data_IF_821334866892
#
_entry.id   IF_821334866892
#
_cell.length_a   1.000
_cell.length_b   1.000
_cell.length_c   1.000
_cell.angle_alpha   90.00
_cell.angle_beta   90.00
_cell.angle_gamma   90.00
#
_symmetry.space_group_name_H-M   'P 1'
#
loop_
_entity.id
_entity.type
_entity.pdbx_description
1 polymer ?
#
# COMPACT_ATOMS: atom_id res chain seq x y z
N UNK A 1 -15.95 16.73 -7.14
CA UNK A 1 -14.73 16.18 -6.35
C UNK A 1 -14.55 15.36 -5.61
N UNK A 2 -13.40 14.38 -5.42
CA UNK A 2 -13.47 13.02 -4.56
C UNK A 2 -12.53 13.01 -3.86
N UNK A 3 -12.68 12.51 -2.68
CA UNK A 3 -11.78 12.66 -1.81
C UNK A 3 -10.63 11.60 -1.91
N UNK A 4 -9.29 11.93 -1.37
CA UNK A 4 -8.43 10.80 -0.96
C UNK A 4 -8.88 10.08 0.38
N UNK A 5 -9.06 8.84 -0.28
CA UNK A 5 -8.88 8.16 1.23
C UNK A 5 -7.67 7.64 2.40
N UNK A 6 -6.74 8.66 1.74
CA UNK A 6 -5.54 8.35 2.90
C UNK A 6 -5.36 9.66 3.49
N UNK A 7 -5.14 10.94 2.47
CA UNK A 7 -5.04 12.34 3.34
C UNK A 7 -6.14 12.97 3.72
N UNK A 8 -7.33 12.67 3.08
CA UNK A 8 -8.87 13.21 3.20
C UNK A 8 -9.05 14.50 2.61
N UNK A 9 -7.64 14.89 2.03
CA UNK A 9 -7.83 16.05 0.77
C UNK A 9 -8.82 15.56 -0.16
N UNK A 10 -9.64 16.75 -0.86
CA UNK A 10 -9.89 16.86 -2.15
C UNK A 10 -9.48 16.96 -3.36
N UNK A 11 -9.71 16.00 -4.22
CA UNK A 11 -8.40 15.84 -5.44
C UNK A 11 -9.42 15.85 -6.91
N UNK A 12 -9.01 16.63 -7.75
CA UNK A 12 -9.65 16.55 -8.81
C UNK A 12 -9.58 15.28 -9.41
N UNK A 13 -8.63 14.45 -9.72
CA UNK A 13 -8.32 12.53 -9.67
C UNK A 13 -7.93 11.85 -8.87
N UNK A 14 -8.89 10.88 -8.61
CA UNK A 14 -8.23 9.80 -8.01
C UNK A 14 -7.83 8.55 -8.64
N UNK A 15 -6.50 8.03 -7.80
CA UNK A 15 -5.89 6.64 -8.61
C UNK A 15 -6.25 5.47 -7.89
N UNK A 16 -7.21 4.38 -8.63
CA UNK A 16 -7.52 3.49 -7.51
C UNK A 16 -6.45 2.44 -7.25
N UNK A 17 -5.74 1.98 -6.29
CA UNK A 17 -4.27 1.36 -5.88
C UNK A 17 -4.87 -0.50 -6.30
N UNK A 18 -4.36 -1.00 -7.19
CA UNK A 18 -4.25 -2.43 -7.40
C UNK A 18 -4.38 -3.17 -6.66
N UNK A 19 -3.94 -2.75 -5.43
CA UNK A 19 -3.69 -4.19 -4.52
C UNK A 19 -4.86 -4.06 -3.35
N UNK A 20 -5.12 -3.24 -2.65
CA UNK A 20 -6.04 -2.75 -1.71
C UNK A 20 -7.62 -2.06 -2.22
N UNK A 21 -7.17 -1.36 -3.66
CA UNK A 21 -8.86 -0.58 -3.77
C UNK A 21 -8.94 0.61 -4.02
N UNK A 22 -8.22 1.06 -2.66
CA UNK A 22 -8.48 2.54 -1.83
C UNK A 22 -8.10 3.75 -3.12
N UNK A 23 -8.95 4.42 -3.29
CA UNK A 23 -8.87 5.60 -3.97
C UNK A 23 -7.85 6.83 -3.35
N UNK A 24 -6.78 7.11 -4.01
CA UNK A 24 -6.23 7.66 -3.55
C UNK A 24 -5.34 9.16 -4.62
N UNK A 25 -5.05 9.91 -3.82
CA UNK A 25 -4.66 11.43 -4.61
C UNK A 25 -3.48 10.97 -5.41
N UNK A 26 -3.23 11.64 -6.58
CA UNK A 26 -1.80 11.34 -7.09
C UNK A 26 -0.43 11.31 -6.51
N UNK A 27 -0.84 12.41 -5.25
CA UNK A 27 0.59 12.57 -4.03
C UNK A 27 0.86 11.44 -3.34
N UNK A 28 -0.42 10.66 -3.00
CA UNK A 28 -0.43 9.34 -2.29
C UNK A 28 -0.35 8.29 -3.19
N UNK A 29 -0.16 8.48 -4.36
CA UNK A 29 -0.15 7.16 -5.76
C UNK A 29 1.10 7.04 -6.23
N UNK A 30 1.97 5.74 -6.03
CA UNK A 30 2.85 5.82 -6.84
C UNK A 30 2.65 5.24 -7.92
N UNK A 31 2.79 6.09 -9.15
CA UNK A 31 2.12 5.38 -10.70
C UNK A 31 3.08 4.61 -11.35
N UNK A 32 4.30 4.12 -11.21
CA UNK A 32 5.10 3.14 -11.43
C UNK A 32 5.00 1.98 -10.74
N UNK A 33 4.29 1.45 -9.41
CA UNK A 33 4.07 0.63 -9.33
C UNK A 33 2.69 -0.32 -9.44
N UNK A 34 1.53 1.11 -9.60
CA UNK A 34 0.57 1.44 -9.92
C UNK A 34 -0.49 1.30 -8.18
N UNK A 35 0.35 1.28 -7.03
CA UNK A 35 -0.52 1.40 -5.81
C UNK A 35 -0.36 2.02 -4.98
N UNK A 36 -0.94 2.61 -4.09
CA UNK A 36 -1.08 3.53 -2.51
C UNK A 36 0.57 3.62 -2.00
N UNK A 37 0.91 4.75 -1.64
CA UNK A 37 1.98 4.40 -0.51
C UNK A 37 1.97 3.67 0.69
N UNK A 38 0.50 3.53 1.70
CA UNK A 38 0.39 2.80 2.60
C UNK A 38 0.86 1.29 1.89
N UNK A 39 0.25 0.96 0.69
CA UNK A 39 0.58 -0.56 0.47
C UNK A 39 2.06 -0.47 -0.04
N UNK A 40 2.85 0.48 -0.59
CA UNK A 40 4.11 0.15 -0.89
C UNK A 40 4.95 0.01 0.59
N UNK A 41 4.62 0.59 1.61
CA UNK A 41 5.32 0.79 2.92
C UNK A 41 4.41 -0.51 3.61
N UNK A 42 3.66 -1.08 3.03
CA UNK A 42 2.98 -2.10 3.54
C UNK A 42 3.72 -3.40 2.82
N UNK A 43 4.52 -3.19 1.90
CA UNK A 43 5.44 -4.17 1.19
C UNK A 43 5.94 -5.43 2.10
N UNK A 44 5.83 -6.57 1.73
CA UNK A 44 6.57 -7.50 2.86
C UNK A 44 8.04 -7.04 2.09
N UNK A 45 8.87 -6.67 3.23
CA UNK A 45 10.29 -6.67 3.31
C UNK A 45 11.09 -7.27 2.55
N UNK A 46 10.95 -9.26 3.18
CA UNK A 46 10.94 -9.97 2.21
C UNK A 46 11.10 -10.15 1.05
N UNK A 47 10.31 -10.48 0.48
CA UNK A 47 9.96 -10.37 -1.11
C UNK A 47 9.45 -9.46 -2.29
N UNK A 48 9.12 -8.08 -1.29
CA UNK A 48 8.80 -7.21 -1.76
C UNK A 48 7.85 -7.22 -3.01
N UNK A 49 6.68 -8.88 -2.79
CA UNK A 49 6.52 -8.79 -4.34
C UNK A 49 4.72 -8.89 -4.20
N UNK A 50 4.55 -9.15 -2.23
CA UNK A 50 2.97 -9.41 -1.92
C UNK A 50 3.18 -8.34 -0.54
N UNK A 51 1.40 -7.75 -0.19
CA UNK A 51 1.27 -7.07 1.06
C UNK A 51 1.71 -7.92 2.19
N UNK A 52 2.12 -7.22 2.99
CA UNK A 52 2.64 -8.01 4.24
C UNK A 52 1.07 -8.21 5.19
N UNK A 53 1.15 -8.97 5.46
CA UNK A 53 -0.38 -9.42 6.13
C UNK A 53 -0.20 -10.07 7.98
N UNK A 54 0.82 -10.37 7.98
CA UNK A 54 1.54 -10.18 9.49
C UNK A 54 2.59 -9.28 9.47
N UNK A 55 2.85 -9.24 11.11
CA UNK A 55 4.37 -8.69 11.13
C UNK A 55 5.04 -9.67 11.82
N UNK A 56 6.53 -9.69 11.43
CA UNK A 56 7.50 -11.11 12.47
C UNK A 56 7.51 -10.87 13.31
N UNK A 57 7.45 -11.81 14.22
CA UNK A 57 7.19 -10.97 16.01
C UNK A 57 8.59 -11.37 16.50
N UNK A 58 9.45 -12.05 15.78
CA UNK A 58 11.19 -11.92 16.10
C UNK A 58 11.66 -11.07 15.84
N UNK A 59 11.41 -10.09 14.43
CA UNK A 59 11.99 -9.55 13.92
C UNK A 59 11.46 -7.82 13.79
N UNK A 60 10.80 -7.53 13.82
CA UNK A 60 9.35 -6.54 13.68
C UNK A 60 8.92 -6.16 12.13
N UNK A 61 9.57 -7.33 10.83
CA UNK A 61 9.37 -6.99 9.72
C UNK A 61 7.93 -7.66 9.20
N UNK A 62 7.29 -6.49 8.60
CA UNK A 62 6.44 -7.01 7.67
C UNK A 62 6.87 -8.29 6.66
N UNK A 63 6.17 -9.18 6.39
CA UNK A 63 6.08 -10.27 5.80
C UNK A 63 4.55 -10.81 5.79
N UNK A 64 4.43 -11.26 4.37
CA UNK A 64 3.38 -11.92 3.81
C UNK A 64 3.45 -13.61 4.36
N UNK A 65 2.22 -14.31 4.17
CA UNK A 65 1.68 -15.32 4.53
C UNK A 65 3.09 -16.45 4.12
N UNK A 66 3.57 -16.45 2.68
CA UNK A 66 4.25 -16.92 2.21
C UNK A 66 5.85 -16.90 2.63
N UNK A 67 6.37 -15.82 3.33
CA UNK A 67 7.40 -15.59 4.03
C UNK A 67 7.35 -15.59 5.53
N UNK A 68 6.26 -15.56 5.85
CA UNK A 68 6.30 -16.27 7.55
C UNK A 68 6.35 -17.83 7.78
N UNK A 69 6.88 -18.30 6.91
CA UNK A 69 7.51 -19.66 7.06
C UNK A 69 8.91 -19.68 7.47
#
# INVERSE_FOLDING_TARGET
>A
MQICEICGERSTKLFECRICGRRVCILEFNAKEKICEICEMTLCRKCKNQLSIAVCNLCGILVCEDCSV
#
